data_IF_457419608475
#
_entry.id   IF_457419608475
#
_cell.length_a   1.000
_cell.length_b   1.000
_cell.length_c   1.000
_cell.angle_alpha   90.00
_cell.angle_beta   90.00
_cell.angle_gamma   90.00
#
_symmetry.space_group_name_H-M   'P 1'
#
loop_
_entity.id
_entity.type
_entity.pdbx_description
1 polymer ?
#
# COMPACT_ATOMS: atom_id res chain seq x y z
N UNK A 1 47.82 -53.50 -28.25
CA UNK A 1 47.22 -53.27 -27.37
C UNK A 1 47.18 -52.69 -26.28
N UNK A 2 47.13 -51.14 -25.77
CA UNK A 2 47.10 -50.14 -24.61
C UNK A 2 46.29 -50.37 -24.31
N UNK A 3 46.25 -50.98 -22.75
CA UNK A 3 45.14 -50.88 -21.61
C UNK A 3 45.42 -49.53 -21.11
N UNK A 4 44.16 -48.60 -21.39
CA UNK A 4 44.40 -47.38 -20.94
C UNK A 4 43.48 -47.53 -19.44
N UNK A 5 44.23 -47.34 -18.47
CA UNK A 5 43.74 -47.94 -17.10
C UNK A 5 42.99 -46.40 -16.41
N UNK A 6 41.61 -46.23 -16.43
CA UNK A 6 40.99 -45.23 -16.43
C UNK A 6 40.92 -45.54 -15.07
N UNK A 7 41.66 -44.41 -14.27
CA UNK A 7 41.64 -44.52 -12.75
C UNK A 7 40.84 -43.24 -12.17
N UNK A 8 38.93 -43.90 -12.39
CA UNK A 8 38.14 -43.05 -10.92
C UNK A 8 38.84 -43.09 -9.82
N UNK A 9 38.84 -41.62 -9.27
CA UNK A 9 39.63 -41.22 -7.96
C UNK A 9 38.19 -41.20 -7.41
N UNK A 10 37.55 -41.21 -6.63
CA UNK A 10 36.82 -40.96 -5.60
C UNK A 10 37.23 -40.20 -4.94
N UNK A 11 37.01 -39.33 -4.72
CA UNK A 11 37.07 -37.85 -3.91
C UNK A 11 37.00 -37.94 -2.64
N UNK A 12 37.46 -38.60 -1.94
CA UNK A 12 37.06 -38.67 -0.14
C UNK A 12 37.15 -36.90 0.73
N UNK A 13 35.71 -36.70 0.55
CA UNK A 13 35.45 -35.55 0.81
C UNK A 13 35.93 -35.33 2.50
N UNK A 14 37.03 -34.55 3.02
CA UNK A 14 37.47 -34.12 4.27
C UNK A 14 36.12 -33.73 5.66
N UNK A 15 36.28 -34.34 6.88
CA UNK A 15 35.15 -33.75 8.00
C UNK A 15 35.35 -32.00 8.07
N UNK A 16 36.79 -31.64 7.82
CA UNK A 16 37.07 -30.41 7.65
C UNK A 16 36.52 -29.19 6.35
N UNK A 17 36.65 -29.86 5.29
CA UNK A 17 35.75 -29.08 4.48
C UNK A 17 34.48 -29.55 4.39
N UNK A 18 33.60 -30.59 5.10
CA UNK A 18 32.24 -30.48 5.27
C UNK A 18 31.81 -29.20 6.24
N UNK A 19 32.91 -28.77 7.62
CA UNK A 19 32.57 -28.16 8.52
C UNK A 19 32.52 -26.52 8.05
N UNK A 20 33.69 -26.16 6.95
CA UNK A 20 34.07 -25.01 6.10
C UNK A 20 32.58 -24.66 5.40
N UNK A 21 32.59 -25.81 4.83
CA UNK A 21 30.75 -25.70 4.08
C UNK A 21 29.42 -25.03 4.62
N UNK A 22 29.89 -26.21 5.73
CA UNK A 22 28.16 -25.98 6.81
C UNK A 22 28.05 -24.51 7.36
N UNK A 23 29.42 -24.03 7.57
CA UNK A 23 29.41 -22.96 8.31
C UNK A 23 29.20 -21.67 7.26
N UNK A 24 29.48 -21.88 6.15
CA UNK A 24 29.41 -20.90 4.82
C UNK A 24 27.88 -20.98 4.58
N UNK A 25 26.99 -22.21 5.00
CA UNK A 25 25.71 -22.08 4.60
C UNK A 25 25.06 -21.71 5.45
N UNK A 26 25.39 -21.53 6.57
CA UNK A 26 24.86 -20.67 8.30
C UNK A 26 24.84 -19.28 7.41
N UNK A 27 26.36 -18.89 7.32
CA UNK A 27 26.48 -16.97 7.09
C UNK A 27 25.30 -16.73 6.17
N UNK A 28 25.37 -17.53 5.27
CA UNK A 28 24.37 -17.25 3.50
C UNK A 28 23.03 -16.95 4.34
N UNK A 29 22.66 -18.36 4.99
CA UNK A 29 21.22 -18.65 5.61
C UNK A 29 21.02 -17.18 6.37
N UNK A 30 22.28 -16.92 7.31
CA UNK A 30 21.57 -15.42 8.31
C UNK A 30 21.50 -14.16 7.26
N UNK A 31 22.26 -14.27 6.30
CA UNK A 31 22.37 -12.87 5.42
C UNK A 31 21.05 -12.85 4.56
N UNK A 32 20.63 -13.54 4.12
CA UNK A 32 18.85 -14.01 3.62
C UNK A 32 17.78 -13.67 4.47
N UNK A 33 17.93 -13.58 5.50
CA UNK A 33 17.33 -13.53 6.81
C UNK A 33 17.35 -11.98 6.97
N UNK A 34 18.50 -11.57 7.32
CA UNK A 34 18.71 -10.51 7.66
C UNK A 34 19.00 -9.54 6.56
N UNK A 35 18.88 -9.97 5.22
CA UNK A 35 19.01 -8.76 4.17
C UNK A 35 17.23 -8.70 4.13
N UNK A 36 16.51 -9.41 4.38
CA UNK A 36 14.85 -9.56 4.18
C UNK A 36 14.53 -8.43 5.57
N UNK A 37 15.04 -8.63 6.49
CA UNK A 37 14.62 -7.87 7.53
C UNK A 37 15.46 -6.46 7.41
N UNK A 38 16.35 -5.94 7.46
CA UNK A 38 16.40 -4.64 6.56
C UNK A 38 15.94 -4.09 5.93
N UNK A 39 15.59 -4.91 4.70
CA UNK A 39 14.80 -4.61 3.43
C UNK A 39 13.71 -3.93 3.60
N UNK A 40 12.66 -4.76 4.60
CA UNK A 40 11.64 -4.43 4.97
C UNK A 40 11.71 -3.15 6.31
N UNK A 41 12.78 -3.00 7.12
CA UNK A 41 12.84 -1.98 8.03
C UNK A 41 12.93 -0.50 6.65
N UNK A 42 13.49 -0.67 5.67
CA UNK A 42 14.44 0.58 5.17
C UNK A 42 12.90 0.81 4.18
N UNK A 43 12.30 0.20 3.56
CA UNK A 43 10.79 0.28 3.25
C UNK A 43 9.63 0.71 4.29
N UNK A 44 9.82 0.67 5.00
CA UNK A 44 8.54 0.91 6.07
C UNK A 44 8.97 2.91 5.92
N UNK A 45 10.58 2.79 6.88
CA UNK A 45 10.80 4.24 7.07
C UNK A 45 10.68 4.73 5.46
N UNK A 46 11.09 4.62 4.16
CA UNK A 46 10.75 4.99 3.05
C UNK A 46 9.14 5.69 3.00
N UNK A 47 8.65 4.68 3.45
CA UNK A 47 6.84 4.90 3.35
C UNK A 47 6.62 6.11 4.52
N UNK A 48 7.17 5.66 5.61
CA UNK A 48 6.76 6.73 6.12
C UNK A 48 7.32 8.19 6.12
N UNK A 49 8.54 8.00 5.48
CA UNK A 49 8.92 9.40 4.91
C UNK A 49 7.75 10.30 3.82
N UNK A 50 7.48 9.30 3.27
CA UNK A 50 6.48 9.41 2.03
C UNK A 50 5.60 10.09 2.44
N UNK A 51 4.90 9.72 3.90
CA UNK A 51 3.58 9.96 3.82
C UNK A 51 3.62 11.30 4.78
N UNK A 52 4.86 11.36 5.45
CA UNK A 52 5.10 12.76 6.56
C UNK A 52 5.55 13.87 5.22
N UNK A 53 6.03 13.63 3.95
CA UNK A 53 6.45 14.54 3.24
C UNK A 53 4.73 15.22 2.48
N UNK A 54 4.12 14.03 2.07
CA UNK A 54 3.13 14.23 1.80
C UNK A 54 2.55 15.65 2.62
N UNK A 55 2.00 15.18 3.77
CA UNK A 55 0.97 15.71 5.24
C UNK A 55 1.91 17.50 5.31
N UNK A 56 3.24 17.81 5.14
CA UNK A 56 3.65 18.82 5.29
C UNK A 56 3.16 19.44 3.69
N UNK A 57 3.23 19.03 2.58
CA UNK A 57 2.65 19.38 1.60
C UNK A 57 1.60 20.00 1.59
N UNK A 58 0.25 19.12 1.83
CA UNK A 58 -1.03 18.98 2.29
C UNK A 58 -0.92 20.47 3.33
N UNK A 59 -0.22 20.89 4.22
CA UNK A 59 -0.05 21.94 5.22
C UNK A 59 -0.06 23.13 4.62
N UNK A 60 0.56 23.10 3.51
CA UNK A 60 1.16 24.61 3.05
C UNK A 60 -0.29 25.10 1.57
N UNK A 61 -1.34 24.05 1.62
CA UNK A 61 -2.52 24.26 0.80
C UNK A 61 -3.62 24.73 1.23
N UNK A 62 -3.66 23.87 3.18
CA UNK A 62 -4.56 24.45 4.17
C UNK A 62 -4.14 26.06 4.47
N UNK A 63 -2.99 26.30 4.45
CA UNK A 63 -2.37 28.08 5.00
C UNK A 63 -2.83 29.15 4.07
N UNK A 64 -2.81 28.50 2.46
CA UNK A 64 -2.79 29.59 1.45
C UNK A 64 -4.64 29.89 1.46
N UNK A 65 -5.41 29.20 2.20
CA UNK A 65 -6.78 29.27 1.91
C UNK A 65 -7.66 30.71 2.50
N UNK A 66 -6.33 31.37 3.08
CA UNK A 66 -7.16 33.35 3.87
C UNK A 66 -6.52 34.03 2.43
N UNK A 67 -7.62 34.68 2.03
CA UNK A 67 -7.47 35.35 1.03
C UNK A 67 -6.63 36.75 0.76
N UNK A 68 -5.24 36.58 0.61
CA UNK A 68 -4.49 37.55 0.10
C UNK A 68 -4.07 37.79 -1.42
N UNK A 69 -3.78 39.03 -1.82
CA UNK A 69 -3.51 39.03 -3.18
C UNK A 69 -2.60 38.37 -4.07
N UNK A 70 -2.65 37.78 -5.39
CA UNK A 70 -1.58 37.53 -6.48
C UNK A 70 0.15 38.04 -6.23
N UNK A 71 1.08 37.38 -5.86
CA UNK A 71 1.93 37.62 -6.58
C UNK A 71 2.85 36.54 -6.93
N UNK A 72 3.00 36.52 -8.78
CA UNK A 72 3.97 36.14 -9.51
C UNK A 72 4.71 35.03 -9.12
N UNK A 73 4.90 33.89 -10.17
CA UNK A 73 5.82 33.07 -10.12
C UNK A 73 7.65 33.39 -10.20
N UNK A 74 8.46 32.92 -9.21
CA UNK A 74 9.94 32.73 -9.42
C UNK A 74 10.01 31.09 -9.06
N UNK A 75 10.26 30.94 -10.52
CA UNK A 75 11.25 29.18 -10.77
C UNK A 75 12.16 29.39 -10.16
N UNK A 76 12.39 28.55 -8.73
CA UNK A 76 13.99 27.90 -8.61
C UNK A 76 14.28 26.53 -8.51
N UNK A 77 14.83 26.21 -10.29
CA UNK A 77 15.21 25.50 -10.02
C UNK A 77 16.50 24.55 -8.95
N UNK A 78 16.56 23.40 -8.40
CA UNK A 78 17.62 22.91 -7.91
C UNK A 78 17.72 21.65 -8.16
N UNK A 79 18.74 21.05 -7.96
CA UNK A 79 19.76 20.26 -8.73
C UNK A 79 19.23 18.78 -9.04
N UNK A 80 19.21 18.32 -9.87
CA UNK A 80 19.03 17.01 -10.36
C UNK A 80 20.00 15.83 -9.84
N UNK A 81 19.59 15.09 -8.74
CA UNK A 81 20.13 13.82 -8.53
C UNK A 81 19.60 12.60 -8.58
N UNK A 82 19.47 11.99 -9.37
CA UNK A 82 19.08 10.20 -9.83
C UNK A 82 17.34 10.36 -9.41
N UNK A 83 16.81 10.70 -10.00
CA UNK A 83 15.51 10.41 -10.01
C UNK A 83 15.44 8.63 -9.59
N UNK A 84 15.27 8.22 -8.86
CA UNK A 84 14.13 6.74 -8.45
C UNK A 84 13.23 7.52 -8.84
N UNK A 85 12.05 6.87 -9.63
CA UNK A 85 10.63 7.26 -9.68
C UNK A 85 9.80 7.23 -8.41
N UNK A 86 10.37 8.82 -7.61
CA UNK A 86 9.13 8.97 -6.20
C UNK A 86 7.73 8.40 -6.38
N UNK A 87 7.33 7.93 -5.70
CA UNK A 87 5.69 7.66 -5.49
C UNK A 87 5.24 8.70 -4.78
N UNK A 88 4.50 9.89 -5.82
CA UNK A 88 3.85 10.91 -5.43
C UNK A 88 1.95 10.51 -4.78
N UNK A 89 2.32 11.14 -3.61
CA UNK A 89 0.85 10.50 -2.90
C UNK A 89 -0.41 11.38 -3.31
N UNK A 90 -1.68 11.37 -3.62
CA UNK A 90 -2.72 11.76 -3.82
C UNK A 90 -3.66 12.12 -2.47
N UNK A 91 -3.50 10.75 -1.87
CA UNK A 91 -4.09 10.80 -0.48
C UNK A 91 -3.13 9.93 0.52
N UNK A 92 -4.11 9.98 1.78
CA UNK A 92 -3.41 8.98 2.26
C UNK A 92 -4.77 8.46 2.79
N UNK A 93 -4.78 7.29 3.25
CA UNK A 93 -6.17 6.47 4.10
C UNK A 93 -5.40 5.75 5.08
N UNK A 94 -6.18 5.80 6.42
CA UNK A 94 -5.94 5.85 8.04
C UNK A 94 -7.20 4.62 8.38
N UNK A 95 -6.82 3.80 8.79
CA UNK A 95 -8.05 3.01 9.30
C UNK A 95 -7.62 2.56 10.79
N UNK A 96 -7.95 3.26 12.10
CA UNK A 96 -7.12 3.28 13.05
C UNK A 96 -7.52 1.62 14.02
N UNK A 97 -8.10 1.56 13.70
CA UNK A 97 -9.17 0.11 14.28
C UNK A 97 -7.77 -1.14 14.32
N UNK A 98 -7.27 -1.05 12.77
CA UNK A 98 -6.12 -1.58 12.02
C UNK A 98 -4.85 -1.24 11.86
N UNK A 99 -4.75 -0.35 12.58
CA UNK A 99 -3.22 0.59 12.62
C UNK A 99 -2.98 0.52 10.67
N UNK A 100 -3.96 0.41 10.31
CA UNK A 100 -3.47 1.30 8.72
C UNK A 100 -3.44 2.76 8.48
N UNK A 101 -2.14 2.93 7.52
CA UNK A 101 -2.09 4.14 7.51
C UNK A 101 -1.07 3.66 6.24
N UNK A 102 -1.58 4.54 5.07
CA UNK A 102 -0.93 3.87 3.91
C UNK A 102 -1.23 5.13 2.99
N UNK A 103 -0.13 5.77 2.03
CA UNK A 103 -0.67 6.72 0.87
C UNK A 103 -1.18 6.15 -0.10
N UNK A 104 -1.71 6.87 -1.43
CA UNK A 104 -2.55 6.26 -2.56
C UNK A 104 -2.08 6.88 -3.60
N UNK A 105 -1.67 6.34 -4.54
CA UNK A 105 -0.72 6.66 -5.75
C UNK A 105 -2.18 7.30 -6.49
N UNK A 106 -2.31 8.17 -7.45
CA UNK A 106 -3.18 8.82 -8.43
C UNK A 106 -3.51 7.92 -9.07
N UNK A 107 -4.50 7.75 -9.71
CA UNK A 107 -5.13 7.18 -11.05
C UNK A 107 -4.18 6.47 -11.96
N UNK A 108 -3.52 7.60 -12.76
CA UNK A 108 -2.36 7.41 -13.98
C UNK A 108 -1.45 7.17 -13.34
N UNK A 109 -0.55 6.60 -12.40
CA UNK A 109 0.37 6.09 -11.26
C UNK A 109 0.35 4.76 -11.56
N UNK A 110 2.08 4.46 -11.94
CA UNK A 110 2.58 3.12 -12.08
C UNK A 110 2.42 2.36 -10.94
N UNK A 111 2.36 2.84 -9.88
CA UNK A 111 1.96 2.21 -8.37
C UNK A 111 0.52 2.50 -7.99
N UNK A 112 -0.57 2.67 -9.01
CA UNK A 112 -1.97 2.70 -8.18
C UNK A 112 -2.04 1.05 -8.96
N UNK A 113 -1.62 0.20 -8.42
CA UNK A 113 -2.56 -1.18 -8.57
C UNK A 113 -2.07 -2.30 -7.13
N UNK A 114 -3.08 -2.94 -6.96
CA UNK A 114 -2.98 -4.05 -5.95
C UNK A 114 -1.50 -4.69 -5.54
N UNK A 115 -0.45 -4.84 -6.82
CA UNK A 115 0.58 -5.43 -6.59
C UNK A 115 1.61 -4.36 -5.93
N UNK A 116 1.45 -3.21 -5.92
CA UNK A 116 1.88 -2.23 -5.51
C UNK A 116 1.46 -1.55 -3.98
N UNK A 117 0.69 -1.30 -4.17
CA UNK A 117 -0.31 0.08 -3.16
C UNK A 117 -2.00 -0.64 -3.32
N UNK A 118 -2.68 -0.13 -2.18
CA UNK A 118 -4.21 0.12 -2.45
C UNK A 118 -4.55 0.82 -4.03
N UNK A 119 -5.33 0.18 -4.91
CA UNK A 119 -5.74 0.83 -6.23
C UNK A 119 -7.05 1.40 -5.86
N UNK A 120 -6.69 2.59 -6.33
CA UNK A 120 -8.00 3.98 -6.41
C UNK A 120 -8.89 3.33 -7.39
N UNK A 121 -9.62 2.98 -7.95
CA UNK A 121 -10.31 2.36 -8.91
C UNK A 121 -10.79 3.27 -10.13
N UNK A 122 -10.63 3.48 -11.28
CA UNK A 122 -10.75 3.98 -12.18
C UNK A 122 -12.41 4.64 -12.32
N UNK A 123 -13.11 3.78 -12.12
CA UNK A 123 -14.60 4.49 -11.43
C UNK A 123 -15.18 5.33 -10.17
N UNK A 124 -13.97 5.79 -9.35
CA UNK A 124 -13.89 5.87 -8.39
C UNK A 124 -13.94 7.56 -8.41
N UNK A 125 -14.75 7.99 -7.68
CA UNK A 125 -14.69 9.42 -7.40
C UNK A 125 -13.26 9.86 -6.63
N UNK A 126 -13.34 11.12 -6.59
CA UNK A 126 -12.34 11.68 -5.30
C UNK A 126 -12.45 11.78 -3.76
N UNK A 127 -12.34 12.35 -2.50
CA UNK A 127 -13.68 12.46 -1.46
C UNK A 127 -14.11 13.73 -1.30
N UNK A 128 -13.68 14.87 -2.20
CA UNK A 128 -14.12 16.46 -2.19
C UNK A 128 -15.18 16.54 -3.50
N UNK A 129 -15.69 15.28 -4.34
CA UNK A 129 -16.97 14.73 -5.26
C UNK A 129 -18.29 15.19 -4.05
N UNK A 130 -18.87 16.18 -4.13
CA UNK A 130 -20.27 16.05 -3.23
C UNK A 130 -20.99 14.48 -3.52
N UNK A 131 -21.57 14.02 -2.85
CA UNK A 131 -22.18 12.77 -3.12
C UNK A 131 -21.81 11.76 -3.84
N UNK A 132 -20.29 11.84 -3.68
CA UNK A 132 -19.53 10.99 -4.91
C UNK A 132 -19.07 9.51 -3.64
N UNK A 133 -18.73 8.65 -4.30
CA UNK A 133 -17.91 6.88 -4.15
C UNK A 133 -16.52 7.20 -4.46
N UNK A 134 -15.60 6.79 -3.68
CA UNK A 134 -14.24 7.04 -3.49
C UNK A 134 -13.83 4.57 -3.30
N UNK A 135 -13.71 4.93 -4.23
CA UNK A 135 -13.47 3.14 -4.08
C UNK A 135 -12.16 2.62 -4.61
N UNK A 136 -11.70 1.77 -3.55
CA UNK A 136 -10.66 1.24 -3.22
C UNK A 136 -10.84 -0.12 -2.89
N UNK A 137 -9.49 -0.99 -3.87
CA UNK A 137 -8.93 -2.17 -3.84
C UNK A 137 -8.36 -2.39 -3.14
N UNK A 138 -8.07 -3.53 -2.02
CA UNK A 138 -6.43 -3.92 -1.59
C UNK A 138 -6.53 -5.77 -1.34
N UNK A 139 -5.46 -6.07 -1.24
CA UNK A 139 -5.01 -7.46 -1.54
C UNK A 139 -5.51 -8.24 0.53
N UNK A 140 -5.70 -8.79 0.64
CA UNK A 140 -5.95 -9.51 1.57
C UNK A 140 -5.35 -10.75 1.84
N UNK A 141 -4.71 -11.25 3.16
CA UNK A 141 -3.67 -12.50 3.32
C UNK A 141 -2.18 -12.10 3.95
N UNK A 142 -1.22 -12.87 3.50
CA UNK A 142 -0.06 -12.63 3.93
C UNK A 142 0.90 -12.20 3.44
N UNK A 143 0.20 -11.80 1.43
CA UNK A 143 1.40 -10.80 1.28
C UNK A 143 2.14 -9.40 1.75
N UNK A 144 3.66 -8.93 1.48
CA UNK A 144 3.40 -7.42 1.67
C UNK A 144 2.86 -6.36 1.15
N UNK A 145 1.95 -6.69 0.19
CA UNK A 145 0.91 -5.69 -0.62
C UNK A 145 -0.16 -6.15 0.24
N UNK A 146 -0.55 -6.90 0.64
CA UNK A 146 -1.78 -7.02 1.57
C UNK A 146 -2.42 -6.15 2.42
N UNK A 147 -2.56 -5.23 2.03
CA UNK A 147 -2.98 -4.00 3.31
C UNK A 147 -4.23 -4.26 3.86
N UNK A 148 -4.96 -4.70 3.17
CA UNK A 148 -6.47 -4.67 3.67
C UNK A 148 -6.63 -6.38 4.15
N UNK A 149 -5.62 -7.10 4.52
CA UNK A 149 -5.45 -8.11 5.30
C UNK A 149 -6.13 -8.23 6.76
N UNK A 150 -6.41 -7.18 7.20
CA UNK A 150 -7.37 -6.70 8.93
C UNK A 150 -8.66 -5.98 8.23
N UNK A 151 -9.32 -5.73 7.04
CA UNK A 151 -10.65 -5.64 7.06
C UNK A 151 -11.23 -5.95 7.56
N UNK A 152 -11.66 -7.81 8.03
CA UNK A 152 -12.45 -8.25 8.41
C UNK A 152 -12.64 -8.11 9.89
N UNK A 153 -11.88 -7.30 10.39
CA UNK A 153 -11.60 -6.79 12.00
C UNK A 153 -12.65 -5.59 12.50
N UNK A 154 -13.21 -4.77 10.88
CA UNK A 154 -14.16 -3.66 10.83
C UNK A 154 -15.15 -4.55 11.34
N UNK A 155 -16.02 -3.49 11.93
CA UNK A 155 -17.60 -3.43 12.46
C UNK A 155 -18.10 -1.96 11.93
N UNK A 156 -19.73 -2.34 12.39
CA UNK A 156 -20.64 -0.91 12.11
C UNK A 156 -19.85 -0.06 13.06
N UNK A 157 -19.59 1.17 12.64
CA UNK A 157 -19.55 2.45 13.08
C UNK A 157 -18.03 2.50 13.14
N UNK A 158 -16.92 2.07 13.07
CA UNK A 158 -15.48 1.77 12.86
C UNK A 158 -15.31 2.97 12.11
N UNK A 159 -14.39 3.81 12.41
CA UNK A 159 -13.86 4.82 12.22
C UNK A 159 -12.98 4.48 10.17
N UNK A 160 -13.07 5.20 9.43
CA UNK A 160 -11.69 5.36 8.59
C UNK A 160 -12.17 6.76 7.78
N UNK A 161 -10.39 7.09 7.78
CA UNK A 161 -10.79 8.72 6.91
C UNK A 161 -10.01 8.73 5.95
N UNK A 162 -9.98 9.51 4.83
CA UNK A 162 -9.36 9.93 3.95
C UNK A 162 -8.23 10.92 3.77
N UNK A 163 -7.19 11.65 3.92
CA UNK A 163 -6.57 13.17 4.22
C UNK A 163 -6.09 13.29 2.32
N UNK A 164 -6.87 14.54 1.82
CA UNK A 164 -7.13 15.07 0.42
C UNK A 164 -7.12 16.04 0.36
N UNK A 165 -6.41 16.88 -0.64
CA UNK A 165 -6.47 17.97 -1.06
C UNK A 165 -6.56 19.18 -0.18
N UNK A 166 -6.10 18.95 1.44
CA UNK A 166 -5.98 20.02 2.34
C UNK A 166 -6.44 19.49 3.58
N UNK A 167 -7.55 18.63 3.34
CA UNK A 167 -8.52 18.19 4.14
C UNK A 167 -8.88 16.68 4.99
N UNK A 168 -8.67 16.36 5.96
CA UNK A 168 -9.36 14.97 6.34
C UNK A 168 -11.19 14.93 6.43
N UNK A 169 -11.20 13.77 5.46
CA UNK A 169 -12.53 13.36 5.50
C UNK A 169 -12.98 11.91 6.14
N UNK A 170 -13.45 12.09 7.49
CA UNK A 170 -13.64 11.00 8.35
C UNK A 170 -14.96 10.03 7.66
N UNK A 171 -15.23 9.64 7.93
CA UNK A 171 -16.07 8.03 7.38
C UNK A 171 -16.57 7.37 8.43
N UNK A 172 -17.70 6.19 8.95
CA UNK A 172 -18.02 5.61 9.93
C UNK A 172 -18.44 4.35 8.41
N UNK A 173 -17.74 3.06 8.85
CA UNK A 173 -18.63 1.58 8.40
C UNK A 173 -19.67 1.70 8.39
N UNK A 174 -21.12 1.55 7.67
CA UNK A 174 -22.67 1.63 8.06
C UNK A 174 -22.92 0.26 7.44
N UNK A 175 -22.39 -0.45 6.45
CA UNK A 175 -22.33 -2.10 5.67
C UNK A 175 -21.31 -2.63 5.31
N UNK A 176 -21.61 -4.02 5.51
CA UNK A 176 -20.86 -4.79 4.58
C UNK A 176 -21.19 -6.27 4.09
N UNK A 177 -21.01 -6.53 2.74
CA UNK A 177 -21.67 -8.05 2.54
C UNK A 177 -20.74 -8.30 1.95
N UNK A 178 -20.89 -9.85 1.30
CA UNK A 178 -19.45 -10.64 0.06
C UNK A 178 -20.85 -10.70 -1.09
N UNK A 179 -19.53 -10.74 -2.05
CA UNK A 179 -20.19 -10.77 -3.49
C UNK A 179 -19.40 -11.88 -4.29
N UNK A 180 -19.98 -12.19 -5.38
CA UNK A 180 -18.68 -13.50 -5.91
C UNK A 180 -17.95 -12.63 -6.73
N UNK A 181 -16.68 -13.42 -6.92
CA UNK A 181 -15.73 -12.92 -8.23
C UNK A 181 -16.02 -13.07 -9.11
N UNK A 182 -16.82 -12.65 -9.94
CA UNK A 182 -17.43 -12.46 -11.18
C UNK A 182 -16.34 -11.31 -12.48
N UNK A 183 -15.62 -10.23 -11.57
CA UNK A 183 -15.04 -9.61 -12.76
C UNK A 183 -15.88 -8.00 -12.54
N UNK A 184 -17.10 -8.37 -12.26
CA UNK A 184 -17.78 -7.34 -11.93
C UNK A 184 -18.56 -7.13 -10.27
N UNK A 185 -18.83 -5.90 -9.62
CA UNK A 185 -19.09 -5.51 -8.13
C UNK A 185 -20.02 -5.26 -7.99
N UNK A 186 -21.20 -4.97 -7.99
CA UNK A 186 -22.93 -4.32 -7.32
C UNK A 186 -22.41 -3.60 -5.80
N UNK A 187 -22.07 -2.48 -6.18
CA UNK A 187 -22.15 -1.23 -5.31
C UNK A 187 -23.18 -0.64 -4.67
N UNK A 188 -24.04 -1.33 -3.54
CA UNK A 188 -24.98 -0.77 -2.62
C UNK A 188 -24.41 0.41 -1.96
N UNK A 189 -25.11 1.83 -2.21
CA UNK A 189 -24.75 2.58 -1.23
C UNK A 189 -25.95 3.53 -1.01
N UNK A 190 -26.00 4.69 0.01
CA UNK A 190 -26.63 5.53 0.10
C UNK A 190 -26.79 7.04 -0.99
N UNK A 191 -26.87 7.09 -2.37
CA UNK A 191 -26.74 7.85 -2.97
C UNK A 191 -26.64 9.48 -2.30
N UNK A 192 -27.47 10.03 -1.64
CA UNK A 192 -27.40 11.25 -1.04
C UNK A 192 -26.30 11.31 -0.21
N UNK A 193 -25.40 10.46 0.14
CA UNK A 193 -24.25 10.81 0.83
C UNK A 193 -22.98 10.44 0.00
N UNK A 194 -21.89 11.66 0.30
CA UNK A 194 -20.87 11.19 0.10
C UNK A 194 -20.09 9.47 1.05
N UNK A 195 -19.97 8.40 0.18
CA UNK A 195 -19.55 7.51 0.37
C UNK A 195 -17.64 6.65 0.32
N UNK A 196 -16.96 5.83 1.25
CA UNK A 196 -16.22 5.03 0.99
C UNK A 196 -16.47 3.52 0.83
N UNK A 197 -15.91 2.91 -0.41
CA UNK A 197 -16.05 1.86 -0.16
C UNK A 197 -14.68 0.90 -0.29
N UNK A 198 -14.35 -0.14 0.51
CA UNK A 198 -13.33 -0.39 0.79
C UNK A 198 -13.25 -2.50 -0.07
N UNK A 199 -12.99 -3.04 -0.62
CA UNK A 199 -13.01 -3.59 -1.38
C UNK A 199 -11.97 -4.81 -1.17
N UNK A 200 -11.60 -5.86 -0.76
CA UNK A 200 -10.99 -7.00 -0.38
C UNK A 200 -11.30 -8.49 -1.03
N UNK A 201 -10.67 -9.72 -0.25
CA UNK A 201 -10.74 -11.00 -0.96
C UNK A 201 -11.29 -11.42 0.42
N UNK A 202 -12.07 -12.23 0.62
CA UNK A 202 -12.83 -13.26 1.47
C UNK A 202 -11.90 -13.82 2.06
N UNK A 203 -10.92 -14.44 3.04
CA UNK A 203 -10.11 -15.56 2.82
C UNK A 203 -10.72 -17.08 2.71
N UNK A 204 -10.39 -18.07 2.23
CA UNK A 204 -10.51 -18.98 1.67
C UNK A 204 -11.38 -19.26 1.02
N UNK A 205 -11.96 -18.41 0.47
CA UNK A 205 -13.77 -18.53 -0.54
C UNK A 205 -13.15 -17.94 -2.19
N UNK A 206 -13.99 -18.42 -3.29
CA UNK A 206 -14.27 -17.46 -4.10
C UNK A 206 -14.89 -15.92 -4.03
N UNK A 207 -14.87 -14.99 -2.80
CA UNK A 207 -15.78 -14.36 -2.68
C UNK A 207 -14.73 -12.82 -2.01
N UNK A 208 -15.19 -11.68 -3.00
CA UNK A 208 -15.10 -10.27 -1.80
C UNK A 208 -15.85 -9.95 -1.07
N UNK A 209 -15.15 -9.31 -0.13
CA UNK A 209 -16.28 -8.67 0.92
C UNK A 209 -15.90 -6.89 0.07
N UNK A 210 -17.04 -6.28 0.48
CA UNK A 210 -17.51 -4.85 0.22
C UNK A 210 -17.35 -4.04 1.93
N UNK A 211 -17.18 -3.13 2.05
CA UNK A 211 -17.07 -2.37 3.00
C UNK A 211 -17.75 -1.07 2.37
N UNK A 212 -19.05 -0.34 3.49
CA UNK A 212 -19.57 0.53 2.65
C UNK A 212 -19.18 1.86 3.91
N UNK A 213 -18.44 2.90 3.44
CA UNK A 213 -18.34 3.82 4.37
C UNK A 213 -19.34 5.15 4.39
N UNK A 214 -20.19 5.67 4.88
CA UNK A 214 -20.62 7.19 5.05
C UNK A 214 -19.49 8.34 5.96
N UNK A 215 -19.64 9.15 4.95
CA UNK A 215 -18.92 10.55 5.42
C UNK A 215 -19.71 11.21 6.63
N UNK A 216 -19.05 11.25 7.44
CA UNK A 216 -19.55 12.05 8.94
C UNK A 216 -19.14 13.16 9.01
N UNK A 217 -18.10 13.85 8.90
CA UNK A 217 -17.26 14.97 9.00
C UNK A 217 -16.11 15.55 8.12
N UNK A 218 -15.95 16.50 7.65
CA UNK A 218 -14.85 17.07 6.89
C UNK A 218 -13.89 17.68 7.80
N UNK A 219 -12.98 17.67 8.19
CA UNK A 219 -12.23 18.36 8.73
C UNK A 219 -10.80 19.27 8.16
#
# INVERSE_FOLDING_TARGET
MLKRKNKNKDRKVSKSQLIIVGSLLIIVGIGIVGGKYLYNYLQNQNEENLIDTFYEEQKEITDETTPTEEKEQEEQQKPTTTQTKKIDYIAVIKIPKIGLEKGLASKGSYYNNVNRNILILNESDMPDKENGNVILAGHSGSGRTAFFKNLYKLETDDEVSIFYGGSEYKYKVVNQYDIEKTGTANIVRNAEKSTLTLITCRHNTNKQIIYICELVEKV
#
